data_IF_932969230435
#
_entry.id   IF_932969230435
#
_cell.length_a   1.000
_cell.length_b   1.000
_cell.length_c   1.000
_cell.angle_alpha   90.00
_cell.angle_beta   90.00
_cell.angle_gamma   90.00
#
_symmetry.space_group_name_H-M   'P 1'
#
loop_
_entity.id
_entity.type
_entity.pdbx_description
1 polymer ?
#
# COMPACT_ATOMS: atom_id res chain seq x y z
N UNK A 1 -11.78 23.58 -2.61
CA UNK A 1 -10.96 22.90 -0.97
C UNK A 1 -10.26 24.73 -0.74
N UNK A 2 -10.46 25.62 0.07
CA UNK A 2 -9.49 26.39 0.07
C UNK A 2 -8.28 26.43 1.12
N UNK A 3 -7.27 26.52 0.51
CA UNK A 3 -5.77 26.74 1.08
C UNK A 3 -5.37 27.51 1.57
N UNK A 4 -5.19 28.34 2.86
CA UNK A 4 -5.09 29.58 3.13
C UNK A 4 -3.91 29.02 4.89
N UNK A 5 -3.61 30.52 5.75
CA UNK A 5 -2.65 30.54 6.42
C UNK A 5 -3.08 29.58 7.32
N UNK A 6 -3.98 29.16 7.53
CA UNK A 6 -4.53 27.70 8.41
C UNK A 6 -4.85 26.21 7.96
N UNK A 7 -4.01 26.38 7.29
CA UNK A 7 -3.88 24.66 6.59
C UNK A 7 -2.53 24.26 6.65
N UNK A 8 -2.47 22.90 7.32
CA UNK A 8 -1.27 22.15 7.03
C UNK A 8 -1.18 21.63 5.55
N UNK A 9 0.04 21.73 5.20
CA UNK A 9 0.13 20.56 4.03
C UNK A 9 1.12 19.62 4.13
N UNK A 10 0.89 18.16 3.95
CA UNK A 10 2.02 17.32 3.84
C UNK A 10 1.96 16.89 2.91
N UNK A 11 3.39 17.19 1.88
CA UNK A 11 3.77 16.66 0.54
C UNK A 11 4.68 15.59 0.75
N UNK A 12 4.21 13.82 0.32
CA UNK A 12 4.71 13.21 0.42
C UNK A 12 5.74 12.70 -1.34
N UNK A 13 7.17 12.50 -0.96
CA UNK A 13 7.58 12.02 -2.02
C UNK A 13 8.77 11.43 -1.70
N UNK A 14 9.25 10.62 -2.81
CA UNK A 14 10.48 9.73 -2.53
C UNK A 14 11.86 10.82 -2.80
N UNK A 15 11.75 10.69 -4.15
CA UNK A 15 12.66 11.56 -4.74
C UNK A 15 13.31 12.92 -4.20
N UNK A 16 11.68 14.06 -4.01
CA UNK A 16 11.72 15.37 -3.61
C UNK A 16 11.70 15.90 -4.61
N UNK A 17 11.68 15.09 -5.86
CA UNK A 17 12.17 16.22 -7.01
C UNK A 17 10.91 15.84 -8.23
N UNK A 18 9.36 15.38 -7.68
CA UNK A 18 8.70 15.36 -8.64
C UNK A 18 7.70 16.67 -8.74
N UNK A 19 7.91 16.98 -10.26
CA UNK A 19 7.76 18.44 -10.16
C UNK A 19 6.09 18.59 -10.23
N UNK A 20 5.10 17.73 -10.40
CA UNK A 20 3.94 17.99 -9.68
C UNK A 20 3.72 18.33 -8.60
N UNK A 21 4.61 17.51 -7.87
CA UNK A 21 4.32 17.93 -6.17
C UNK A 21 4.85 19.05 -5.98
N UNK A 22 6.06 19.12 -6.20
CA UNK A 22 7.07 20.40 -6.05
C UNK A 22 5.63 22.01 -6.33
N UNK A 23 5.54 21.86 -7.66
CA UNK A 23 4.64 22.64 -7.59
C UNK A 23 3.41 23.24 -7.08
N UNK A 24 2.72 22.29 -6.83
CA UNK A 24 1.36 21.63 -5.29
C UNK A 24 2.03 22.49 -4.09
N UNK A 25 3.26 22.34 -3.55
CA UNK A 25 4.25 22.96 -2.27
C UNK A 25 3.99 24.67 -2.62
N UNK A 26 4.44 24.94 -3.69
CA UNK A 26 4.53 26.49 -4.11
C UNK A 26 3.43 27.14 -3.87
N UNK A 27 2.74 26.66 -4.91
CA UNK A 27 0.89 26.97 -4.64
C UNK A 27 0.59 26.92 -3.63
N UNK A 28 0.19 26.09 -2.73
CA UNK A 28 0.26 25.88 -0.90
C UNK A 28 1.07 26.96 -0.47
N UNK A 29 2.22 26.88 -0.38
CA UNK A 29 3.11 28.62 0.42
C UNK A 29 2.35 29.73 -0.28
N UNK A 30 1.87 29.73 -1.54
CA UNK A 30 2.14 30.65 -2.17
C UNK A 30 0.69 31.39 -1.53
N UNK A 31 -0.42 30.24 -0.92
CA UNK A 31 -1.71 31.06 -0.26
C UNK A 31 -1.51 30.72 1.12
N UNK A 32 -0.17 31.29 1.76
CA UNK A 32 0.00 31.48 3.26
C UNK A 32 0.04 29.64 3.92
N UNK A 33 -0.08 28.64 3.48
CA UNK A 33 -0.15 27.15 4.17
C UNK A 33 1.18 27.33 4.42
N UNK A 34 0.77 26.35 5.52
CA UNK A 34 2.63 25.60 5.93
C UNK A 34 2.72 24.26 5.33
N UNK A 35 3.54 24.15 4.76
CA UNK A 35 4.11 22.64 4.14
C UNK A 35 4.90 21.82 4.94
N UNK A 36 4.85 20.98 5.29
CA UNK A 36 5.62 19.49 5.77
C UNK A 36 6.41 18.73 4.76
N UNK A 37 6.81 18.68 4.48
CA UNK A 37 7.70 17.37 3.21
C UNK A 37 8.09 15.71 4.37
N UNK A 38 7.62 14.72 3.76
CA UNK A 38 8.21 13.70 3.85
C UNK A 38 8.54 13.26 2.95
N UNK A 39 9.95 12.84 2.65
CA UNK A 39 11.07 12.42 1.93
C UNK A 39 12.08 11.81 2.23
N UNK A 40 12.53 10.66 1.20
CA UNK A 40 13.35 10.26 1.74
C UNK A 40 15.08 10.48 0.65
N UNK A 41 15.00 11.55 -0.31
CA UNK A 41 15.84 12.17 -0.90
C UNK A 41 16.43 13.30 0.08
N UNK A 42 17.72 13.56 0.91
CA UNK A 42 17.96 14.55 1.51
C UNK A 42 18.29 15.92 0.68
N UNK A 43 18.28 17.40 0.80
CA UNK A 43 18.84 18.15 -0.34
C UNK A 43 17.96 18.11 -1.21
N UNK A 44 16.88 17.74 -1.63
CA UNK A 44 15.91 17.65 -2.63
C UNK A 44 15.37 19.06 -2.50
N UNK A 45 14.54 19.36 -3.68
CA UNK A 45 14.02 20.71 -3.87
C UNK A 45 12.65 20.81 -3.05
N UNK A 46 11.86 19.58 -2.94
CA UNK A 46 10.49 19.74 -1.98
C UNK A 46 10.80 20.12 -0.34
N UNK A 47 11.57 19.29 0.20
CA UNK A 47 12.25 19.61 1.48
C UNK A 47 12.63 21.21 1.51
N UNK A 48 13.68 21.56 0.38
CA UNK A 48 13.96 22.57 1.00
C UNK A 48 12.62 23.74 0.27
N UNK A 49 11.95 23.77 -0.24
CA UNK A 49 10.69 24.47 -0.46
C UNK A 49 9.83 24.42 0.63
N UNK A 50 9.64 23.32 1.42
CA UNK A 50 8.98 23.60 2.86
C UNK A 50 9.36 23.91 3.89
N UNK A 51 8.13 24.04 4.91
CA UNK A 51 8.27 24.72 6.06
C UNK A 51 9.35 23.94 7.05
N UNK A 52 9.26 22.66 7.57
CA UNK A 52 9.71 21.57 7.80
C UNK A 52 9.80 19.98 7.06
N UNK A 53 11.13 19.61 7.29
CA UNK A 53 10.94 18.11 6.62
C UNK A 53 10.89 17.08 7.22
N UNK A 54 10.25 15.86 7.75
CA UNK A 54 10.72 14.82 8.02
C UNK A 54 11.15 13.50 7.12
N UNK A 55 12.54 13.12 7.09
CA UNK A 55 13.37 11.73 6.33
C UNK A 55 12.92 10.62 6.96
N UNK A 56 12.55 9.86 5.55
CA UNK A 56 12.44 8.08 5.96
C UNK A 56 13.37 7.23 6.31
N UNK A 57 14.64 7.90 5.78
CA UNK A 57 15.93 6.86 6.05
C UNK A 57 15.83 5.62 5.65
N UNK A 58 14.73 5.72 4.50
CA UNK A 58 15.02 3.97 4.06
C UNK A 58 16.08 4.03 2.66
N UNK A 59 17.24 4.28 2.96
CA UNK A 59 18.81 4.28 2.13
C UNK A 59 17.70 4.35 0.65
N UNK A 60 19.02 4.44 -0.66
CA UNK A 60 19.03 4.43 -1.95
C UNK A 60 17.77 3.79 -2.25
N UNK A 61 16.82 3.98 -2.76
CA UNK A 61 15.64 3.16 -3.40
C UNK A 61 16.49 2.94 -5.09
N UNK A 62 17.12 2.15 -5.46
CA UNK A 62 17.53 2.04 -7.01
C UNK A 62 16.83 1.73 -7.73
N UNK A 63 15.38 0.68 -7.82
CA UNK A 63 14.61 0.37 -8.21
C UNK A 63 13.45 1.71 -8.41
N UNK A 64 13.47 1.87 -10.09
CA UNK A 64 11.86 3.27 -10.08
C UNK A 64 11.03 2.51 -9.84
N UNK A 65 9.92 1.46 -9.48
CA UNK A 65 9.12 1.22 -8.50
C UNK A 65 9.25 1.47 -7.53
N UNK A 66 8.53 2.01 -6.12
CA UNK A 66 8.98 2.04 -5.12
C UNK A 66 8.66 0.75 -4.25
N UNK A 67 9.19 0.69 -3.38
CA UNK A 67 9.11 -0.57 -2.33
C UNK A 67 9.32 -0.16 -0.94
N UNK A 68 10.50 -0.51 -0.37
CA UNK A 68 11.28 0.03 0.92
C UNK A 68 10.37 1.25 1.38
N UNK A 69 10.27 2.42 0.57
CA UNK A 69 10.45 4.22 0.43
C UNK A 69 8.89 3.86 0.57
N UNK A 70 8.24 3.30 0.13
CA UNK A 70 6.62 3.51 0.35
C UNK A 70 6.65 2.86 1.88
N UNK A 71 6.73 1.75 2.23
CA UNK A 71 6.69 1.30 3.43
C UNK A 71 7.14 2.52 4.69
N UNK A 72 8.59 2.83 4.34
CA UNK A 72 8.83 3.76 5.10
C UNK A 72 8.24 5.53 4.74
N UNK A 73 7.06 6.06 4.22
CA UNK A 73 6.74 7.08 4.09
C UNK A 73 5.09 7.04 4.41
N UNK A 74 4.61 5.57 4.95
CA UNK A 74 3.44 5.01 5.50
C UNK A 74 4.00 5.24 7.12
N UNK A 75 4.89 4.85 7.35
CA UNK A 75 5.63 4.78 8.81
C UNK A 75 5.94 5.95 9.37
N UNK A 76 6.43 7.09 8.47
CA UNK A 76 6.68 8.67 8.56
C UNK A 76 5.23 8.81 9.33
N UNK A 77 3.96 8.79 7.97
CA UNK A 77 3.06 9.22 8.39
C UNK A 77 2.17 9.27 9.36
N UNK A 78 2.48 7.55 10.05
CA UNK A 78 2.07 7.60 11.15
C UNK A 78 2.81 8.01 12.44
N UNK A 79 3.97 8.44 12.53
CA UNK A 79 5.12 8.93 13.51
C UNK A 79 4.10 10.77 13.20
N UNK A 80 3.91 11.22 12.19
CA UNK A 80 3.51 12.81 12.17
C UNK A 80 1.73 12.62 12.75
N UNK A 81 1.06 11.74 12.42
CA UNK A 81 -0.46 11.58 13.25
C UNK A 81 -0.36 11.64 14.19
N UNK A 82 0.26 10.46 15.26
CA UNK A 82 0.85 10.57 16.49
C UNK A 82 1.44 11.53 17.15
N UNK A 83 2.56 12.44 16.36
CA UNK A 83 2.57 13.55 16.71
C UNK A 83 1.30 15.01 17.05
N UNK A 84 0.86 14.83 15.82
CA UNK A 84 -0.05 16.04 15.72
C UNK A 84 -1.18 15.24 16.89
N UNK A 85 -1.77 13.99 17.18
CA UNK A 85 -2.61 13.90 17.91
C UNK A 85 -2.72 14.18 19.57
N UNK A 86 -1.16 13.50 19.69
CA UNK A 86 -0.51 14.20 20.93
C UNK A 86 -0.82 15.61 21.44
N UNK A 87 -0.05 16.62 20.45
CA UNK A 87 -0.15 17.92 20.64
C UNK A 87 -1.67 18.43 20.70
N UNK A 88 -2.60 17.90 19.86
CA UNK A 88 -4.18 18.38 20.17
C UNK A 88 -5.04 17.72 21.46
N UNK A 89 -4.31 17.09 21.94
CA UNK A 89 -4.94 15.96 23.64
C UNK A 89 -5.96 14.92 22.98
N UNK A 90 -5.77 14.75 21.30
CA UNK A 90 -6.95 13.97 21.23
C UNK A 90 -5.77 12.14 21.36
N UNK A 91 -5.11 11.86 21.85
CA UNK A 91 -4.15 10.68 22.21
C UNK A 91 -2.76 11.35 23.87
N UNK A 92 -3.22 10.27 24.74
CA UNK A 92 -3.06 10.19 25.71
C UNK A 92 -0.95 9.72 25.21
N UNK A 93 -0.21 10.12 26.52
CA UNK A 93 1.10 9.29 26.20
C UNK A 93 1.23 8.04 26.47
N UNK A 94 0.69 7.18 27.05
CA UNK A 94 0.61 5.16 26.96
C UNK A 94 -0.34 5.23 25.58
N UNK A 95 -1.08 5.56 24.96
CA UNK A 95 -1.79 5.09 24.47
C UNK A 95 -0.70 5.62 22.91
N UNK A 96 -0.17 6.24 22.93
CA UNK A 96 0.99 6.88 22.05
C UNK A 96 1.56 5.74 22.36
N UNK A 97 2.81 5.45 23.23
CA UNK A 97 3.46 4.81 23.15
C UNK A 97 2.97 3.34 22.77
N UNK A 98 2.12 2.77 23.33
CA UNK A 98 1.44 1.53 22.66
C UNK A 98 1.60 1.53 21.31
N UNK A 99 0.93 2.47 20.26
CA UNK A 99 1.48 2.50 18.71
C UNK A 99 2.46 2.41 18.48
N UNK A 100 3.25 3.01 18.86
CA UNK A 100 4.94 3.48 18.88
C UNK A 100 5.77 1.73 19.03
N UNK A 101 5.34 1.16 20.75
CA UNK A 101 5.87 -0.42 20.10
C UNK A 101 4.98 -1.54 19.13
N UNK A 102 3.87 -0.95 18.47
CA UNK A 102 3.65 -2.03 17.98
C UNK A 102 4.51 -1.45 16.18
N UNK A 103 4.44 -0.29 16.11
CA UNK A 103 5.51 -0.24 14.46
C UNK A 103 6.73 -0.16 15.30
N UNK A 104 7.45 -0.39 16.65
CA UNK A 104 9.03 -1.11 16.85
C UNK A 104 8.98 -2.65 16.73
N UNK A 105 7.68 -3.17 16.25
CA UNK A 105 7.44 -4.58 15.89
C UNK A 105 7.38 -5.11 14.63
N UNK A 106 6.88 -3.82 13.68
CA UNK A 106 6.92 -4.37 12.23
C UNK A 106 7.89 -4.83 11.70
N UNK A 107 9.56 -4.22 11.57
CA UNK A 107 10.60 -4.91 10.76
C UNK A 107 10.85 -6.66 11.00
N UNK A 108 10.17 -7.32 12.14
CA UNK A 108 10.46 -8.49 12.37
C UNK A 108 9.05 -9.43 11.89
N UNK A 109 7.98 -8.72 11.54
CA UNK A 109 6.64 -9.10 10.99
C UNK A 109 7.12 -9.08 10.04
N UNK A 110 7.89 -7.88 8.94
CA UNK A 110 7.77 -8.01 7.49
C UNK A 110 9.01 -9.07 7.25
N UNK A 111 9.81 -9.19 7.56
CA UNK A 111 10.72 -9.95 7.92
C UNK A 111 10.20 -11.42 7.42
N UNK A 112 9.25 -12.02 8.56
CA UNK A 112 8.60 -13.19 8.62
C UNK A 112 8.08 -13.53 7.30
N UNK A 113 7.41 -12.29 6.27
CA UNK A 113 6.79 -12.76 5.12
C UNK A 113 7.76 -12.93 4.46
N UNK A 114 8.55 -12.11 4.06
CA UNK A 114 10.12 -12.02 3.42
C UNK A 114 10.57 -13.91 3.42
N UNK A 115 10.93 -14.47 4.69
CA UNK A 115 10.96 -15.28 4.95
C UNK A 115 10.65 -16.81 4.13
N UNK A 116 9.09 -16.51 4.05
CA UNK A 116 8.22 -16.99 3.68
C UNK A 116 7.71 -16.99 1.99
N UNK A 117 8.59 -15.93 1.55
CA UNK A 117 8.01 -15.83 -0.05
C UNK A 117 8.03 -16.59 -0.95
N UNK A 118 8.55 -17.63 -1.17
CA UNK A 118 8.24 -18.95 -1.68
C UNK A 118 6.83 -18.98 -2.61
N UNK A 119 6.10 -19.10 -1.32
CA UNK A 119 4.37 -18.96 -1.57
C UNK A 119 4.13 -18.62 -3.02
N UNK A 120 4.79 -17.06 -3.09
CA UNK A 120 3.97 -15.90 -2.86
C UNK A 120 4.75 -16.51 -4.62
N UNK A 121 6.28 -16.09 -5.02
CA UNK A 121 6.66 -16.76 -6.49
C UNK A 121 5.93 -17.91 -6.99
N UNK A 122 5.92 -18.48 -6.02
CA UNK A 122 5.31 -19.81 -7.16
C UNK A 122 3.97 -19.64 -7.99
N UNK A 123 3.21 -18.92 -6.72
CA UNK A 123 1.93 -18.20 -7.16
C UNK A 123 1.76 -17.24 -8.28
N UNK A 124 2.92 -16.71 -8.48
CA UNK A 124 3.11 -15.22 -9.26
C UNK A 124 3.68 -16.18 -10.69
N UNK A 125 4.72 -17.08 -10.61
CA UNK A 125 4.68 -18.19 -11.85
C UNK A 125 3.79 -19.07 -12.32
N UNK A 126 2.53 -19.07 -11.16
CA UNK A 126 1.29 -19.83 -12.00
C UNK A 126 0.46 -18.91 -12.44
N UNK A 127 0.24 -17.55 -12.51
CA UNK A 127 -0.43 -16.18 -12.85
C UNK A 127 0.14 -15.46 -14.00
N UNK A 128 1.48 -15.90 -14.28
CA UNK A 128 2.35 -14.95 -15.61
C UNK A 128 1.58 -15.11 -17.02
N UNK A 129 0.65 -15.75 -17.25
CA UNK A 129 -0.02 -15.74 -18.57
C UNK A 129 -1.52 -14.83 -18.06
N UNK A 130 -1.64 -14.60 -16.95
CA UNK A 130 -2.92 -13.95 -17.02
C UNK A 130 -2.94 -12.56 -17.59
N UNK A 131 -4.23 -12.65 -18.25
CA UNK A 131 -4.40 -11.01 -18.96
C UNK A 131 -4.87 -10.33 -18.27
N UNK A 132 -5.49 -10.27 -16.40
CA UNK A 132 -5.36 -9.28 -15.90
C UNK A 132 -5.92 -9.50 -14.59
N UNK A 133 -5.35 -8.84 -13.51
CA UNK A 133 -5.74 -9.36 -12.17
C UNK A 133 -6.38 -8.00 -11.82
N UNK A 134 -7.11 -8.41 -10.61
CA UNK A 134 -8.08 -7.24 -10.00
C UNK A 134 -7.52 -7.38 -8.43
N UNK A 135 -7.53 -6.41 -7.41
CA UNK A 135 -7.55 -6.27 -6.48
C UNK A 135 -8.87 -5.78 -5.60
N UNK A 136 -9.03 -6.73 -4.86
CA UNK A 136 -10.53 -5.99 -3.63
C UNK A 136 -9.67 -5.55 -2.15
N UNK A 137 -10.66 -4.61 -1.58
CA UNK A 137 -9.89 -4.06 -0.26
C UNK A 137 -11.19 -3.26 0.34
N UNK A 138 -11.13 -3.13 1.71
CA UNK A 138 -12.14 -2.17 2.35
C UNK A 138 -11.09 -1.55 3.38
N UNK A 139 -11.70 -0.35 3.68
CA UNK A 139 -10.88 0.36 4.93
C UNK A 139 -9.59 0.91 4.36
N UNK A 140 -8.79 -0.32 5.13
CA UNK A 140 -6.57 0.24 5.41
C UNK A 140 -6.25 -0.30 3.67
N UNK A 141 -7.33 -1.90 3.65
CA UNK A 141 -7.08 -2.62 2.39
C UNK A 141 -7.38 -2.00 1.25
N UNK A 142 -8.08 -1.29 0.82
CA UNK A 142 -8.36 -0.35 -0.30
C UNK A 142 -7.33 0.36 -0.69
N UNK A 143 -7.05 0.89 -0.45
CA UNK A 143 -5.26 1.89 -1.09
C UNK A 143 -4.32 0.89 -0.73
N UNK A 144 -4.25 -0.08 -0.12
CA UNK A 144 -3.28 -1.22 -0.51
C UNK A 144 -3.46 -2.24 -1.83
N UNK A 145 -5.14 -2.67 -2.02
CA UNK A 145 -5.05 -3.22 -3.24
C UNK A 145 -5.09 -2.16 -4.64
N UNK A 146 -5.18 -0.64 -4.48
CA UNK A 146 -4.68 -0.22 -5.43
C UNK A 146 -3.05 -0.03 -5.77
N UNK A 147 -2.42 -0.10 -4.71
CA UNK A 147 -0.73 -0.46 -4.85
C UNK A 147 -0.37 -1.49 -4.97
N UNK A 148 -0.79 -2.65 -4.69
CA UNK A 148 -0.85 -3.86 -5.33
C UNK A 148 -1.06 -4.14 -6.85
N UNK A 149 -2.29 -3.41 -7.64
CA UNK A 149 -2.25 -2.96 -8.83
C UNK A 149 -1.65 -2.11 -9.25
N UNK A 150 -0.69 -1.23 -9.14
CA UNK A 150 -0.05 -0.50 -9.61
C UNK A 150 1.29 -1.22 -9.78
N UNK A 151 1.63 -1.80 -8.93
CA UNK A 151 2.90 -2.42 -8.59
C UNK A 151 3.26 -3.68 -10.14
N UNK A 152 2.01 -4.52 -10.77
CA UNK A 152 2.33 -4.92 -11.31
C UNK A 152 1.59 -4.23 -12.61
N UNK A 153 1.08 -3.58 -12.61
CA UNK A 153 1.10 -2.45 -13.64
C UNK A 153 2.44 -1.99 -14.37
N UNK A 154 3.40 -1.13 -13.10
CA UNK A 154 4.58 -0.95 -13.27
C UNK A 154 5.67 -1.89 -13.50
N UNK A 155 5.88 -2.69 -13.05
CA UNK A 155 7.22 -3.92 -13.72
C UNK A 155 6.66 -5.07 -14.02
N UNK A 156 5.36 -5.72 -14.30
CA UNK A 156 5.00 -6.69 -14.91
C UNK A 156 4.18 -6.52 -15.85
N UNK A 157 3.57 -5.44 -16.90
CA UNK A 157 3.13 -4.56 -17.37
C UNK A 157 1.42 -5.62 -17.95
N UNK A 158 1.23 -5.98 -16.36
CA UNK A 158 -0.35 -6.20 -16.42
C UNK A 158 -1.54 -5.31 -16.12
N UNK A 159 -2.60 -5.47 -17.03
CA UNK A 159 -3.74 -5.00 -16.77
C UNK A 159 -4.36 -5.50 -15.22
N UNK A 160 -3.99 -4.42 -14.28
CA UNK A 160 -3.85 -4.66 -12.83
C UNK A 160 -4.68 -3.37 -12.56
N UNK A 161 -6.43 -3.75 -11.97
CA UNK A 161 -6.96 -2.50 -11.22
C UNK A 161 -7.59 -2.69 -9.74
N UNK A 162 -7.31 -1.84 -8.89
CA UNK A 162 -8.51 -1.63 -7.81
C UNK A 162 -9.31 -1.37 -7.23
N UNK A 163 -10.29 -1.95 -6.41
CA UNK A 163 -11.43 -1.83 -6.42
C UNK A 163 -12.03 -1.63 -4.91
N UNK A 164 -12.31 -0.53 -4.49
CA UNK A 164 -13.32 -1.22 -3.29
C UNK A 164 -14.63 -1.70 -3.02
N UNK A 165 -13.89 -2.80 -2.07
CA UNK A 165 -14.76 -3.98 -1.76
C UNK A 165 -16.18 -3.70 -1.74
N UNK A 166 -16.30 -2.81 -1.08
CA UNK A 166 -17.75 -2.21 -1.10
C UNK A 166 -18.70 -1.36 -2.07
N UNK A 167 -17.70 -1.44 -3.30
CA UNK A 167 -18.76 -0.82 -4.22
C UNK A 167 -18.58 -1.97 -6.01
N UNK A 168 -18.08 -3.11 -4.71
CA UNK A 168 -18.62 -3.93 -5.91
C UNK A 168 -19.50 -5.04 -6.62
N UNK A 169 -20.27 -4.38 -6.08
CA UNK A 169 -22.13 -4.93 -6.72
C UNK A 169 -22.73 -3.20 -7.52
N UNK A 170 -21.53 -2.27 -7.64
CA UNK A 170 -22.22 -1.17 -8.78
C UNK A 170 -21.46 -1.09 -10.11
N UNK A 171 -20.82 -2.33 -10.07
CA UNK A 171 -20.34 -2.02 -11.81
C UNK A 171 -19.12 -3.61 -11.53
N UNK A 172 -18.07 -3.02 -11.38
CA UNK A 172 -16.65 -3.97 -11.13
C UNK A 172 -17.00 -5.51 -11.11
N UNK A 173 -18.09 -6.06 -10.19
CA UNK A 173 -18.66 -7.59 -10.43
C UNK A 173 -18.68 -7.91 -11.80
N UNK A 174 -19.11 -6.97 -12.73
CA UNK A 174 -19.07 -7.66 -14.00
C UNK A 174 -18.23 -8.19 -14.73
N UNK A 175 -16.59 -7.88 -14.13
CA UNK A 175 -15.66 -8.21 -15.01
C UNK A 175 -15.03 -9.43 -14.16
N UNK A 176 -16.06 -9.84 -13.17
CA UNK A 176 -15.52 -11.75 -12.75
C UNK A 176 -16.05 -12.61 -13.70
N UNK A 177 -15.29 -13.37 -14.05
CA UNK A 177 -15.24 -14.47 -14.96
C UNK A 177 -14.56 -15.54 -14.47
N UNK A 178 -14.66 -17.14 -15.20
CA UNK A 178 -14.33 -17.80 -14.57
C UNK A 178 -12.40 -17.81 -15.15
N UNK A 179 -12.11 -18.54 -13.76
CA UNK A 179 -10.13 -18.48 -13.52
C UNK A 179 -9.48 -16.55 -13.69
N UNK A 180 -10.66 -15.96 -13.65
CA UNK A 180 -10.16 -14.83 -13.58
C UNK A 180 -9.37 -14.54 -11.44
N UNK A 181 -8.33 -13.93 -11.69
CA UNK A 181 -7.39 -13.72 -10.34
C UNK A 181 -7.88 -12.48 -9.70
N UNK A 182 -8.13 -12.48 -8.17
CA UNK A 182 -8.48 -11.29 -7.98
C UNK A 182 -7.83 -11.64 -6.67
N UNK A 183 -7.22 -10.86 -6.26
CA UNK A 183 -6.61 -10.60 -4.88
C UNK A 183 -7.39 -10.03 -4.00
N UNK A 184 -7.90 -10.35 -2.85
CA UNK A 184 -8.59 -9.56 -1.31
C UNK A 184 -7.63 -9.66 -0.41
N UNK A 185 -7.71 -8.27 -0.36
CA UNK A 185 -6.92 -7.61 1.19
C UNK A 185 -7.80 -7.89 2.20
N UNK A 186 -7.54 -8.58 3.28
CA UNK A 186 -8.92 -8.93 4.22
C UNK A 186 -8.52 -8.15 5.89
N UNK A 187 -9.55 -7.39 6.00
CA UNK A 187 -8.64 -6.43 7.07
C UNK A 187 -8.64 -7.71 8.65
N UNK A 188 -8.22 -7.07 9.63
CA UNK A 188 -8.25 -7.93 10.89
C UNK A 188 -9.51 -8.38 11.54
N UNK A 189 -9.95 -10.15 11.49
CA UNK A 189 -10.61 -9.62 12.20
C UNK A 189 -11.17 -9.23 13.92
N UNK A 190 -9.92 -8.65 14.57
CA UNK A 190 -10.09 -8.41 16.06
C UNK A 190 -10.24 -6.54 15.86
N UNK A 191 -10.76 -6.15 16.82
CA UNK A 191 -11.12 -4.86 16.57
C UNK A 191 -12.41 -4.27 16.32
N UNK A 192 -12.96 -3.33 17.35
CA UNK A 192 -14.41 -2.89 16.98
C UNK A 192 -14.12 -2.59 15.37
N UNK A 193 -15.64 -2.54 15.08
CA UNK A 193 -15.69 -2.02 14.19
C UNK A 193 -15.58 -2.68 12.86
N UNK A 194 -15.02 -4.08 13.07
CA UNK A 194 -14.18 -4.61 11.98
C UNK A 194 -14.90 -4.93 10.58
N UNK A 195 -14.75 -4.81 9.45
CA UNK A 195 -15.48 -5.42 7.87
C UNK A 195 -14.94 -6.63 7.60
N UNK A 196 -14.15 -7.17 8.53
CA UNK A 196 -13.85 -8.95 8.83
C UNK A 196 -14.97 -9.47 7.55
N UNK A 197 -16.16 -9.77 8.47
CA UNK A 197 -16.97 -10.33 7.65
C UNK A 197 -17.79 -9.44 6.96
N UNK A 198 -17.95 -8.52 6.46
CA UNK A 198 -18.10 -7.80 4.88
C UNK A 198 -17.37 -8.41 3.78
N UNK A 199 -15.70 -8.26 4.05
CA UNK A 199 -14.92 -8.77 3.04
C UNK A 199 -15.08 -10.19 3.05
N UNK A 200 -15.51 -10.86 3.90
CA UNK A 200 -15.46 -12.42 3.46
C UNK A 200 -16.57 -12.92 2.51
N UNK A 201 -17.62 -11.81 2.82
CA UNK A 201 -18.85 -12.36 1.61
C UNK A 201 -18.64 -11.93 0.50
N UNK A 202 -17.39 -10.59 0.05
CA UNK A 202 -17.33 -10.12 -1.01
C UNK A 202 -16.37 -11.11 -1.61
N UNK A 203 -15.42 -12.22 -0.77
CA UNK A 203 -14.54 -13.35 -1.01
C UNK A 203 -15.66 -14.44 -1.68
N UNK A 204 -16.99 -14.81 -0.81
CA UNK A 204 -18.02 -15.80 -1.63
C UNK A 204 -18.49 -15.36 -2.42
N UNK A 205 -19.07 -14.07 -2.76
CA UNK A 205 -19.40 -13.27 -4.49
C UNK A 205 -18.81 -13.69 -5.40
N UNK A 206 -17.50 -13.29 -5.64
CA UNK A 206 -16.75 -13.57 -6.91
C UNK A 206 -16.21 -15.06 -6.97
N UNK A 207 -15.83 -15.99 -5.38
CA UNK A 207 -15.70 -17.67 -5.90
C UNK A 207 -17.24 -17.84 -6.58
N UNK A 208 -18.27 -17.26 -6.01
CA UNK A 208 -19.48 -18.20 -6.78
C UNK A 208 -19.49 -17.75 -8.63
N UNK A 209 -18.88 -17.00 -8.95
CA UNK A 209 -18.91 -16.54 -10.24
C UNK A 209 -17.42 -17.07 -11.09
N UNK A 210 -16.85 -17.86 -10.46
CA UNK A 210 -15.43 -18.86 -11.16
C UNK A 210 -14.21 -17.98 -10.86
N UNK A 211 -14.31 -16.78 -9.89
CA UNK A 211 -12.86 -16.01 -9.56
C UNK A 211 -11.88 -17.04 -9.17
N UNK A 212 -10.42 -16.96 -9.12
CA UNK A 212 -9.54 -17.33 -8.40
C UNK A 212 -9.14 -16.63 -7.23
N UNK A 213 -9.57 -16.91 -5.94
CA UNK A 213 -9.69 -16.29 -5.06
C UNK A 213 -8.11 -15.91 -4.72
N UNK A 214 -7.26 -15.09 -4.12
CA UNK A 214 -5.98 -14.78 -3.76
C UNK A 214 -6.40 -14.16 -2.83
N UNK A 215 -6.20 -14.45 -1.19
CA UNK A 215 -6.57 -13.91 -0.10
C UNK A 215 -5.52 -13.45 0.62
N UNK A 216 -5.21 -12.01 0.99
CA UNK A 216 -4.60 -11.98 1.95
C UNK A 216 -4.69 -12.31 3.16
N UNK A 217 -4.55 -12.48 4.63
CA UNK A 217 -5.19 -12.73 5.65
C UNK A 217 -4.02 -12.82 6.44
N UNK A 218 -4.84 -12.71 8.13
CA UNK A 218 -3.51 -12.57 9.08
C UNK A 218 -3.84 -14.16 9.46
N UNK A 219 -2.33 -14.89 10.41
CA UNK A 219 -2.51 -15.82 10.66
C UNK A 219 -3.35 -16.00 11.73
N UNK A 220 -3.82 -17.60 11.66
CA UNK A 220 -4.92 -17.88 12.33
C UNK A 220 -6.46 -17.30 12.15
N UNK A 221 -6.95 -16.72 10.83
CA UNK A 221 -7.80 -16.49 10.55
C UNK A 221 -8.48 -17.51 9.34
N UNK A 222 -9.29 -17.97 10.01
CA UNK A 222 -10.12 -19.66 9.56
C UNK A 222 -10.86 -19.34 8.65
N UNK A 223 -11.57 -18.29 8.92
CA UNK A 223 -13.19 -17.73 8.22
C UNK A 223 -13.00 -17.62 6.97
N UNK A 224 -11.72 -16.87 5.94
CA UNK A 224 -11.81 -17.12 4.93
C UNK A 224 -11.00 -18.21 3.90
N UNK A 225 -10.57 -19.78 4.66
CA UNK A 225 -10.48 -20.91 4.07
C UNK A 225 -11.22 -21.83 3.57
N UNK A 226 -12.93 -21.52 4.29
CA UNK A 226 -13.36 -22.40 2.72
C UNK A 226 -13.93 -21.17 1.81
N UNK A 227 -13.24 -20.30 1.35
CA UNK A 227 -13.87 -19.36 0.21
C UNK A 227 -12.50 -18.84 -0.42
N UNK A 228 -11.56 -19.25 0.06
CA UNK A 228 -9.61 -18.97 -0.45
C UNK A 228 -9.95 -19.92 -1.70
N UNK A 229 -9.12 -19.60 -3.29
CA UNK A 229 -8.18 -21.06 -3.44
C UNK A 229 -6.96 -21.26 -3.22
N UNK A 230 -6.18 -19.63 -2.69
CA UNK A 230 -4.79 -19.39 -2.35
C UNK A 230 -4.80 -18.26 -0.92
N UNK A 231 -4.29 -18.24 0.22
CA UNK A 231 -3.98 -17.92 0.98
C UNK A 231 -3.15 -17.47 1.36
N UNK A 232 -2.40 -16.43 1.28
CA UNK A 232 -1.08 -15.52 1.73
C UNK A 232 -1.52 -15.06 3.40
N UNK A 233 -0.72 -15.64 4.21
CA UNK A 233 -0.52 -15.12 5.62
C UNK A 233 0.44 -14.17 6.29
N UNK A 234 -0.51 -13.21 6.69
CA UNK A 234 0.58 -12.16 7.24
C UNK A 234 0.37 -12.13 8.69
N UNK A 235 1.50 -11.67 9.70
CA UNK A 235 1.74 -11.90 10.80
C UNK A 235 0.53 -11.09 11.74
N UNK A 236 -0.14 -11.27 12.70
CA UNK A 236 -1.01 -10.52 13.16
C UNK A 236 -0.69 -8.71 13.98
N UNK A 237 -1.28 -8.21 13.41
CA UNK A 237 -1.43 -6.62 13.58
C UNK A 237 -2.72 -6.19 14.27
N UNK A 238 -2.70 -4.84 14.58
CA UNK A 238 -3.36 -3.75 14.58
C UNK A 238 -3.94 -3.34 13.26
N UNK A 239 -5.39 -3.20 13.33
CA UNK A 239 -5.80 -2.97 11.39
C UNK A 239 -4.95 -1.59 10.81
N UNK A 240 -4.93 -0.52 11.42
CA UNK A 240 -4.16 0.31 10.98
C UNK A 240 -2.62 0.21 10.83
N UNK A 241 -1.62 -0.72 11.07
CA UNK A 241 -0.79 -1.19 11.06
C UNK A 241 -0.18 -2.44 9.87
N UNK A 242 -1.70 -2.99 9.28
CA UNK A 242 -2.03 -3.79 8.24
C UNK A 242 -1.65 -3.24 7.01
N UNK A 243 -1.55 -2.50 6.64
CA UNK A 243 -1.28 -2.04 4.95
C UNK A 243 0.67 -1.94 5.20
N UNK A 244 1.25 -1.98 6.40
CA UNK A 244 2.77 -2.44 6.37
C UNK A 244 3.34 -3.88 5.98
N UNK A 245 2.24 -4.51 6.47
CA UNK A 245 1.84 -6.24 6.30
C UNK A 245 1.54 -6.55 4.69
N UNK A 246 0.91 -6.02 4.61
CA UNK A 246 0.10 -6.81 3.31
C UNK A 246 0.24 -5.85 2.05
N UNK A 247 1.17 -5.42 2.32
CA UNK A 247 1.64 -4.29 0.98
C UNK A 247 2.91 -5.20 0.42
N UNK A 248 3.50 -6.19 1.64
CA UNK A 248 4.93 -6.79 1.01
C UNK A 248 4.79 -8.03 0.03
N UNK A 249 3.95 -8.91 0.43
CA UNK A 249 3.24 -10.01 -0.93
C UNK A 249 2.96 -9.79 -1.80
N UNK A 250 2.36 -8.54 -2.03
CA UNK A 250 1.89 -7.85 -3.22
C UNK A 250 3.11 -7.35 -3.92
N UNK A 251 4.02 -6.59 -3.66
CA UNK A 251 5.14 -6.27 -3.58
C UNK A 251 6.54 -7.37 -4.48
N UNK A 252 6.19 -8.53 -3.72
CA UNK A 252 6.98 -9.67 -4.33
C UNK A 252 6.30 -10.35 -5.49
N UNK A 253 4.97 -10.15 -5.18
CA UNK A 253 3.91 -11.12 -6.34
C UNK A 253 4.32 -10.95 -7.79
N UNK A 254 4.42 -8.79 -7.54
CA UNK A 254 4.81 -8.40 -8.79
C UNK A 254 5.89 -8.72 -8.96
N UNK A 255 6.86 -8.39 -8.18
CA UNK A 255 8.44 -8.88 -8.91
C UNK A 255 8.62 -10.40 -9.22
N UNK A 256 7.67 -11.45 -8.99
CA UNK A 256 7.50 -12.85 -9.04
C UNK A 256 7.21 -12.72 -10.58
N UNK A 257 6.24 -12.13 -11.07
CA UNK A 257 5.30 -12.25 -12.28
C UNK A 257 6.51 -11.44 -13.03
N UNK A 258 6.92 -10.29 -12.97
CA UNK A 258 8.11 -9.56 -14.01
C UNK A 258 8.96 -10.56 -14.15
N UNK A 259 9.41 -10.92 -13.11
CA UNK A 259 10.85 -12.34 -13.21
C UNK A 259 10.75 -13.40 -14.40
N UNK A 260 9.18 -13.82 -13.64
CA UNK A 260 8.87 -15.38 -14.82
C UNK A 260 8.78 -14.81 -16.04
N UNK A 261 8.63 -13.52 -16.16
CA UNK A 261 8.35 -12.91 -17.87
C UNK A 261 9.64 -12.39 -18.26
N UNK A 262 10.75 -12.56 -17.64
CA UNK A 262 11.90 -12.07 -18.06
C UNK A 262 12.33 -10.51 -17.95
N UNK A 263 11.15 -9.72 -17.48
CA UNK A 263 11.31 -8.52 -17.48
C UNK A 263 12.36 -7.76 -15.86
N UNK A 264 13.04 -6.45 -16.80
CA UNK A 264 13.81 -6.09 -15.98
C UNK A 264 12.87 -5.43 -14.73
N UNK A 265 13.32 -5.92 -13.06
CA UNK A 265 12.20 -5.26 -12.22
C UNK A 265 12.55 -3.98 -11.98
N UNK A 266 14.10 -3.74 -12.03
CA UNK A 266 14.52 -2.64 -11.41
C UNK A 266 14.04 -0.99 -12.42
N UNK A 267 14.10 -1.55 -13.71
CA UNK A 267 14.27 -0.65 -15.18
C UNK A 267 13.07 -0.61 -15.75
N UNK A 268 11.69 -0.82 -15.66
CA UNK A 268 10.51 -0.95 -16.39
C UNK A 268 10.58 -0.36 -17.36
N UNK A 269 10.58 -0.76 -18.23
CA UNK A 269 9.90 0.31 -19.46
C UNK A 269 9.16 1.08 -19.17
N UNK A 270 9.33 2.59 -20.21
CA UNK A 270 8.50 4.19 -20.41
C UNK A 270 8.24 4.39 -19.12
N UNK A 271 8.80 4.11 -17.71
CA UNK A 271 8.67 4.97 -16.17
C UNK A 271 10.26 5.30 -16.14
N UNK A 272 10.16 6.69 -15.14
CA UNK A 272 12.07 6.84 -14.77
C UNK A 272 11.64 7.39 -13.16
N UNK A 273 12.78 7.17 -12.48
CA UNK A 273 12.54 7.01 -11.08
C UNK A 273 12.16 8.98 -10.40
N UNK A 274 12.35 9.68 -11.09
CA UNK A 274 11.54 10.71 -11.17
C UNK A 274 11.46 11.70 -12.63
N UNK A 275 9.91 11.89 -11.91
CA UNK A 275 9.45 13.32 -13.49
C UNK A 275 9.99 14.34 -12.73
N UNK A 276 10.86 14.94 -14.26
CA UNK A 276 11.70 16.37 -13.61
C UNK A 276 10.99 17.07 -14.98
N UNK A 277 10.20 17.33 -15.48
CA UNK A 277 9.94 17.84 -16.41
C UNK A 277 8.29 17.72 -16.60
N UNK A 278 7.73 18.99 -17.21
CA UNK A 278 6.09 18.70 -17.40
C UNK A 278 5.44 18.31 -18.53
#
# INVERSE_FOLDING_TARGET
MCIRDRTLVVALSQSGETMDTLMAVRHARQQGAKVIAICNTQGSSIPRESDAALYTHAGPEIAVASTKAFLAQITATYLLGLYLARLRGNMFSDEVNSVLEDLRGMPEKVQAIIDNEQQVYDLANAMENAKSVLFLGRHVGFPVALEGALKLKEIAYLHAEGFAAGELKHGPIALIEEGQPVFVIVPSPRGRDSLHAKVVSNIQEIRARGAITIVIAEEGDEAVEAYANHIIRIPQAPTLMQPLLATVPLQIFACGVATAKGYDVDQPRNLAKSVTVE
#
